data_IF_743101756317
#
_entry.id   IF_743101756317
#
_cell.length_a   1.000
_cell.length_b   1.000
_cell.length_c   1.000
_cell.angle_alpha   90.00
_cell.angle_beta   90.00
_cell.angle_gamma   90.00
#
_symmetry.space_group_name_H-M   'P 1'
#
loop_
_entity.id
_entity.type
_entity.pdbx_description
1 polymer ?
#
# COMPACT_ATOMS: atom_id res chain seq x y z
N UNK A 1 28.90 -8.23 4.94
CA UNK A 1 27.81 -7.14 4.87
C UNK A 1 26.93 -6.97 3.44
N UNK A 2 26.06 -7.83 3.37
CA UNK A 2 25.13 -8.09 1.87
C UNK A 2 24.40 -6.61 1.83
N UNK A 3 25.32 -6.09 0.56
CA UNK A 3 24.97 -5.15 -0.11
C UNK A 3 22.88 -5.26 -0.89
N UNK A 4 22.38 -3.96 -0.44
CA UNK A 4 21.41 -3.94 -0.90
C UNK A 4 21.16 -3.34 -2.81
N UNK A 5 20.85 -4.75 -3.32
CA UNK A 5 20.36 -4.14 -4.65
C UNK A 5 19.71 -3.34 -4.87
N UNK A 6 20.36 -1.90 -5.99
CA UNK A 6 19.07 -0.40 -5.79
C UNK A 6 19.42 -0.58 -7.46
N UNK A 7 17.97 0.13 -8.28
CA UNK A 7 17.69 0.37 -9.32
C UNK A 7 17.07 2.01 -8.99
N UNK A 8 17.70 2.69 -9.92
CA UNK A 8 17.22 4.00 -9.92
C UNK A 8 16.78 4.20 -11.30
N UNK A 9 15.58 4.83 -11.91
CA UNK A 9 14.65 5.55 -12.76
C UNK A 9 14.20 6.98 -12.63
N UNK A 10 14.36 7.43 -13.66
CA UNK A 10 13.64 8.76 -13.59
C UNK A 10 13.17 9.19 -14.72
N UNK A 11 12.31 10.26 -14.57
CA UNK A 11 11.46 10.91 -15.65
C UNK A 11 12.69 11.82 -16.94
N UNK A 12 13.78 11.77 -16.19
CA UNK A 12 14.82 12.55 -17.58
C UNK A 12 16.22 12.07 -16.35
N UNK A 13 17.40 12.19 -18.07
CA UNK A 13 18.77 12.25 -17.45
C UNK A 13 19.25 12.54 -16.61
N UNK A 14 18.96 13.94 -15.75
CA UNK A 14 19.76 14.58 -15.04
C UNK A 14 19.24 14.08 -13.65
N UNK A 15 18.23 14.03 -13.49
CA UNK A 15 16.90 13.65 -12.35
C UNK A 15 17.72 12.16 -12.22
N UNK A 16 18.51 11.41 -12.60
CA UNK A 16 18.75 10.39 -12.44
C UNK A 16 20.50 10.66 -12.12
N UNK A 17 21.11 10.97 -12.95
CA UNK A 17 22.31 11.06 -12.63
C UNK A 17 22.83 12.08 -11.35
N UNK A 18 21.90 12.46 -10.91
CA UNK A 18 22.02 13.36 -9.64
C UNK A 18 21.77 11.97 -8.32
N UNK A 19 20.54 11.02 -8.09
CA UNK A 19 20.60 10.46 -7.50
C UNK A 19 21.62 9.44 -7.70
N UNK A 20 21.90 8.63 -9.15
CA UNK A 20 23.05 7.59 -8.91
C UNK A 20 24.63 8.63 -8.49
N UNK A 21 24.86 9.73 -8.93
CA UNK A 21 25.78 10.26 -7.85
C UNK A 21 26.12 10.26 -6.78
N UNK A 22 24.92 10.44 -5.27
CA UNK A 22 24.76 10.02 -4.33
C UNK A 22 24.49 9.02 -3.82
N UNK A 23 23.95 7.94 -4.60
CA UNK A 23 24.50 6.30 -4.45
C UNK A 23 25.63 5.61 -4.30
N UNK A 24 26.52 6.12 -5.93
CA UNK A 24 27.42 5.40 -6.22
C UNK A 24 28.37 4.96 -5.44
N UNK A 25 28.96 6.18 -4.42
CA UNK A 25 30.09 6.13 -2.78
C UNK A 25 29.24 5.16 -1.90
N UNK A 26 28.23 4.95 -1.66
CA UNK A 26 27.59 3.97 -0.64
C UNK A 26 28.00 2.57 -0.75
N UNK A 27 28.65 2.26 0.27
CA UNK A 27 29.19 0.62 0.40
C UNK A 27 28.12 0.06 0.44
N UNK A 28 27.00 0.13 1.28
CA UNK A 28 26.01 -0.81 1.58
C UNK A 28 24.88 -1.08 0.21
N UNK A 29 24.93 -0.26 -0.51
CA UNK A 29 24.71 -0.31 -2.05
C UNK A 29 25.07 -0.91 -2.91
N UNK A 30 24.25 -2.15 -3.75
CA UNK A 30 25.05 -2.15 -4.92
C UNK A 30 24.10 -1.84 -6.12
N UNK A 31 24.36 -0.82 -7.02
CA UNK A 31 23.59 -0.60 -8.07
C UNK A 31 23.15 -1.74 -9.05
N UNK A 32 22.08 -1.65 -9.54
CA UNK A 32 21.44 -2.66 -10.46
C UNK A 32 20.95 -1.79 -11.74
N UNK A 33 20.99 -2.67 -13.05
CA UNK A 33 20.75 -2.15 -14.50
C UNK A 33 19.09 -2.82 -14.75
N UNK A 34 18.96 -3.58 -14.04
CA UNK A 34 17.97 -4.58 -14.55
C UNK A 34 17.13 -5.51 -12.96
N UNK A 35 16.46 -4.54 -12.72
CA UNK A 35 15.44 -5.11 -11.29
C UNK A 35 15.13 -6.17 -11.18
N UNK A 36 14.28 -6.65 -12.81
CA UNK A 36 13.41 -7.92 -12.93
C UNK A 36 14.62 -9.28 -12.65
N UNK A 37 15.60 -8.90 -12.77
CA UNK A 37 16.86 -10.09 -12.20
C UNK A 37 17.43 -10.27 -11.12
N UNK A 38 17.34 -9.28 -10.05
CA UNK A 38 17.74 -8.92 -8.61
C UNK A 38 16.56 -9.44 -7.46
N UNK A 39 16.74 -10.15 -6.97
CA UNK A 39 15.68 -10.26 -5.91
C UNK A 39 15.98 -9.52 -4.64
N UNK A 40 14.75 -9.03 -4.11
CA UNK A 40 15.04 -8.05 -3.50
C UNK A 40 15.58 -6.28 -3.35
N UNK A 41 15.14 -6.32 -4.86
CA UNK A 41 15.97 -5.18 -5.07
C UNK A 41 14.87 -4.01 -4.74
N UNK A 42 15.59 -2.99 -4.84
CA UNK A 42 14.60 -1.54 -4.52
C UNK A 42 15.04 -0.64 -5.39
N UNK A 43 13.75 -0.10 -5.78
CA UNK A 43 13.52 0.54 -6.91
C UNK A 43 13.50 2.05 -6.39
N UNK A 44 14.33 3.20 -7.14
CA UNK A 44 14.00 4.64 -6.29
C UNK A 44 13.51 5.37 -8.16
N UNK A 45 12.68 5.73 -7.85
CA UNK A 45 12.03 6.60 -9.06
C UNK A 45 12.08 7.74 -8.67
N UNK A 46 12.33 9.01 -9.58
CA UNK A 46 12.80 10.20 -9.26
C UNK A 46 11.90 11.27 -10.23
N UNK A 47 11.18 11.92 -9.29
CA UNK A 47 10.27 12.40 -10.35
C UNK A 47 9.87 14.23 -10.00
N UNK A 48 9.61 15.49 -10.36
CA UNK A 48 9.48 16.43 -9.72
C UNK A 48 7.76 16.71 -9.24
N UNK A 49 7.16 15.88 -9.98
CA UNK A 49 5.43 15.49 -9.68
C UNK A 49 5.06 14.19 -9.60
N UNK A 50 4.24 13.92 -9.29
CA UNK A 50 3.45 12.78 -9.44
C UNK A 50 2.50 12.99 -11.13
N UNK A 51 2.31 12.84 -11.87
CA UNK A 51 2.38 12.51 -12.98
C UNK A 51 1.77 11.01 -13.83
N UNK A 52 1.01 11.14 -14.69
CA UNK A 52 0.55 9.84 -15.65
C UNK A 52 1.81 9.28 -15.63
N UNK A 53 3.31 9.84 -15.87
CA UNK A 53 4.54 9.15 -16.84
C UNK A 53 5.39 8.62 -15.46
N UNK A 54 5.31 9.09 -14.17
CA UNK A 54 6.10 8.92 -12.99
C UNK A 54 5.02 7.57 -12.39
N UNK A 55 4.00 7.65 -12.61
CA UNK A 55 2.73 6.86 -11.80
C UNK A 55 2.99 5.30 -12.93
N UNK A 56 3.12 5.30 -14.42
CA UNK A 56 3.46 4.30 -15.11
C UNK A 56 5.12 3.70 -15.26
N UNK A 57 5.60 4.51 -14.42
CA UNK A 57 7.01 4.08 -13.86
C UNK A 57 6.92 2.73 -13.18
N UNK A 58 6.18 4.06 -12.26
CA UNK A 58 6.25 2.54 -10.57
C UNK A 58 5.15 1.63 -11.18
N UNK A 59 4.06 1.41 -12.04
CA UNK A 59 3.03 0.41 -12.21
C UNK A 59 4.20 -0.48 -12.88
N UNK A 60 4.78 -0.30 -13.96
CA UNK A 60 5.65 -1.19 -14.85
C UNK A 60 6.61 -1.87 -13.91
N UNK A 61 7.47 -1.49 -12.63
CA UNK A 61 8.16 -1.67 -11.91
C UNK A 61 7.54 -2.76 -11.24
N UNK A 62 6.19 -2.22 -10.61
CA UNK A 62 5.50 -3.14 -10.25
C UNK A 62 4.73 -4.79 -11.10
N UNK A 63 4.67 -4.37 -11.93
CA UNK A 63 4.99 -5.42 -12.60
C UNK A 63 5.44 -6.49 -13.42
N UNK A 64 7.20 -5.72 -13.30
CA UNK A 64 8.09 -6.55 -13.20
C UNK A 64 8.36 -7.42 -11.88
N UNK A 65 7.39 -7.28 -11.08
CA UNK A 65 7.46 -8.28 -9.88
C UNK A 65 8.82 -7.49 -8.70
N UNK A 66 9.32 -6.25 -8.83
CA UNK A 66 9.69 -5.09 -7.70
C UNK A 66 8.64 -4.86 -6.93
N UNK A 67 8.73 -5.23 -5.96
CA UNK A 67 8.30 -4.78 -4.26
C UNK A 67 8.58 -3.43 -3.94
N UNK A 68 9.46 -3.38 -3.89
CA UNK A 68 9.88 -1.92 -3.13
C UNK A 68 9.92 -0.85 -3.77
N UNK A 69 9.62 0.28 -4.03
CA UNK A 69 9.71 1.09 -4.86
C UNK A 69 9.47 2.44 -4.05
N UNK A 70 10.50 2.77 -3.98
CA UNK A 70 10.49 4.46 -3.33
C UNK A 70 10.72 5.60 -4.15
N UNK A 71 10.00 6.48 -3.74
CA UNK A 71 9.42 7.53 -4.79
C UNK A 71 10.59 8.87 -4.32
N UNK A 72 11.03 9.79 -5.05
CA UNK A 72 12.03 11.22 -4.73
C UNK A 72 11.13 12.16 -5.74
N UNK A 73 10.46 12.79 -4.68
CA UNK A 73 9.36 13.80 -5.64
C UNK A 73 9.87 15.34 -4.93
N UNK A 74 9.52 16.30 -5.86
CA UNK A 74 9.85 17.72 -5.43
C UNK A 74 8.42 18.65 -5.10
N UNK A 75 7.70 18.21 -5.53
CA UNK A 75 6.22 18.85 -5.32
C UNK A 75 5.48 17.42 -4.91
N UNK A 76 4.91 17.28 -3.86
CA UNK A 76 4.05 16.39 -3.16
C UNK A 76 2.51 17.06 -2.49
N UNK A 77 1.70 17.49 -3.34
CA UNK A 77 0.36 17.40 -2.59
C UNK A 77 -0.38 16.31 -1.82
N UNK A 78 -1.25 16.75 -1.19
CA UNK A 78 -1.99 15.37 -0.94
C UNK A 78 -2.92 14.44 -1.71
N UNK A 79 -3.23 14.83 -3.28
CA UNK A 79 -3.72 13.99 -4.28
C UNK A 79 -2.34 13.31 -4.62
N UNK A 80 -1.38 13.68 -5.03
CA UNK A 80 0.23 13.54 -5.51
C UNK A 80 0.18 12.32 -4.63
N UNK A 81 0.47 12.14 -3.21
CA UNK A 81 1.20 11.30 -1.62
C UNK A 81 -0.22 10.17 -2.12
N UNK A 82 -1.43 10.29 -2.08
CA UNK A 82 -2.33 9.51 -2.02
C UNK A 82 -2.01 8.43 -3.53
N UNK A 83 -1.90 9.14 -5.05
CA UNK A 83 -2.18 8.79 -6.55
C UNK A 83 -0.39 7.54 -6.17
N UNK A 84 0.75 8.19 -5.43
CA UNK A 84 1.87 7.12 -5.44
C UNK A 84 1.96 6.05 -4.84
N UNK A 85 0.88 6.20 -3.90
CA UNK A 85 0.84 5.10 -2.99
C UNK A 85 0.01 3.70 -3.74
N UNK A 86 -1.26 4.74 -4.10
CA UNK A 86 -1.83 3.62 -4.71
C UNK A 86 -1.18 3.12 -6.06
N UNK A 87 -0.12 3.70 -6.57
CA UNK A 87 0.64 3.20 -7.76
C UNK A 87 1.15 1.88 -7.41
N UNK A 88 1.34 1.79 -5.82
CA UNK A 88 2.37 0.86 -5.47
C UNK A 88 3.71 1.43 -4.50
N UNK A 89 4.05 2.68 -4.40
CA UNK A 89 5.24 2.68 -3.77
C UNK A 89 5.06 2.60 -2.55
N UNK A 90 6.40 2.67 -1.84
CA UNK A 90 6.51 1.87 -0.64
C UNK A 90 7.20 3.46 0.23
N UNK A 91 7.66 3.77 -0.20
CA UNK A 91 8.24 5.22 0.20
C UNK A 91 8.36 6.45 -0.17
N UNK A 92 7.91 7.44 0.02
CA UNK A 92 8.43 8.60 -0.75
C UNK A 92 9.02 9.42 0.63
N UNK A 93 10.38 9.91 -0.85
CA UNK A 93 11.09 11.00 0.35
C UNK A 93 11.26 12.47 -0.71
N UNK A 94 10.75 13.58 -0.30
CA UNK A 94 11.02 14.61 -0.83
C UNK A 94 12.41 15.00 -1.06
N UNK A 95 12.70 15.69 -2.43
CA UNK A 95 13.87 15.72 -2.72
C UNK A 95 14.66 16.76 -2.05
N UNK A 96 13.81 17.94 -1.56
CA UNK A 96 14.85 18.63 -0.71
C UNK A 96 15.36 18.28 0.89
N UNK A 97 14.91 16.79 1.34
CA UNK A 97 15.28 16.34 2.03
C UNK A 97 16.36 14.89 1.56
N UNK A 98 16.41 15.11 0.34
CA UNK A 98 16.92 13.55 -0.54
C UNK A 98 18.62 14.20 -0.50
N UNK A 99 19.06 13.59 1.05
CA UNK A 99 20.98 13.52 1.36
C UNK A 99 21.49 12.29 0.96
N UNK A 100 22.07 12.33 0.75
CA UNK A 100 22.56 10.24 0.52
C UNK A 100 22.30 9.35 1.85
N UNK A 101 22.79 10.27 3.16
CA UNK A 101 22.19 9.52 4.00
C UNK A 101 20.85 8.81 4.18
N UNK A 102 19.94 10.16 3.82
CA UNK A 102 18.54 10.16 4.02
C UNK A 102 18.08 9.09 2.96
N UNK A 103 18.28 8.93 1.75
CA UNK A 103 18.33 8.07 0.78
C UNK A 103 18.72 6.27 1.29
N UNK A 104 19.73 6.31 1.90
CA UNK A 104 20.46 5.22 2.14
C UNK A 104 19.35 4.26 3.51
N UNK A 105 19.27 5.64 4.24
CA UNK A 105 18.32 5.07 5.12
C UNK A 105 17.10 4.74 4.88
N UNK A 106 16.16 5.45 3.54
CA UNK A 106 14.97 5.15 2.88
C UNK A 106 14.89 3.45 1.90
N UNK A 107 16.14 3.62 1.41
CA UNK A 107 16.63 2.13 0.95
C UNK A 107 16.47 1.45 1.89
N UNK A 108 17.19 1.48 3.00
CA UNK A 108 17.21 -0.05 3.82
C UNK A 108 16.27 -0.05 4.71
N UNK A 109 15.13 0.72 4.86
CA UNK A 109 14.11 0.18 5.82
C UNK A 109 13.07 -0.52 4.60
N UNK A 110 13.09 0.11 3.12
CA UNK A 110 12.01 -0.56 1.67
C UNK A 110 12.47 -1.45 2.14
N UNK A 111 13.97 -1.98 1.80
CA UNK A 111 14.87 -3.38 1.78
C UNK A 111 13.91 -4.33 2.85
N UNK A 112 13.75 -3.84 3.98
CA UNK A 112 13.22 -4.82 5.40
C UNK A 112 11.90 -4.90 5.03
N UNK A 113 11.02 -4.53 4.08
CA UNK A 113 9.69 -4.58 3.73
C UNK A 113 8.88 -3.39 4.68
N UNK A 114 9.54 -2.17 5.40
CA UNK A 114 9.36 -1.55 5.96
C UNK A 114 8.76 -0.48 4.86
N UNK A 115 7.82 0.67 5.27
CA UNK A 115 7.46 1.96 4.79
C UNK A 115 8.33 2.89 4.90
N UNK A 116 8.40 3.93 4.09
CA UNK A 116 9.36 5.72 4.49
C UNK A 116 8.43 6.72 4.25
N UNK A 117 8.13 7.08 5.21
CA UNK A 117 7.78 8.79 4.64
C UNK A 117 8.27 9.85 5.70
N UNK A 118 8.35 10.82 5.41
CA UNK A 118 8.85 11.67 6.15
C UNK A 118 7.76 12.24 7.18
N UNK A 119 8.09 13.00 8.28
CA UNK A 119 7.01 12.82 9.45
C UNK A 119 5.80 13.66 9.22
N UNK A 120 6.09 14.62 7.99
CA UNK A 120 5.05 15.54 7.60
C UNK A 120 4.29 15.13 6.72
N UNK A 121 4.69 14.15 5.39
CA UNK A 121 4.28 13.43 4.87
C UNK A 121 3.03 12.21 5.41
N UNK A 122 4.04 11.70 6.16
CA UNK A 122 2.71 10.78 7.56
C UNK A 122 1.89 11.11 7.95
N UNK A 123 1.62 12.42 8.65
CA UNK A 123 0.66 13.24 9.49
C UNK A 123 -0.34 13.76 8.35
N UNK A 124 0.24 13.93 6.98
CA UNK A 124 -0.85 14.20 5.65
C UNK A 124 -1.49 13.08 5.82
N UNK A 125 -0.95 12.04 5.42
CA UNK A 125 -1.30 10.56 4.96
C UNK A 125 -2.61 10.20 6.38
N UNK A 126 -2.37 10.47 7.29
CA UNK A 126 -3.07 9.97 8.56
C UNK A 126 -4.67 10.88 8.80
N UNK A 127 -4.34 11.98 8.16
CA UNK A 127 -5.47 13.21 8.13
C UNK A 127 -6.24 12.90 6.76
N UNK A 128 -5.72 12.32 5.83
CA UNK A 128 -6.13 12.43 4.43
C UNK A 128 -7.03 10.19 4.69
N UNK A 129 -6.30 9.40 5.26
CA UNK A 129 -7.49 8.82 6.04
C UNK A 129 -8.00 8.73 7.00
N UNK A 130 -8.29 9.82 7.94
CA UNK A 130 -9.18 9.76 8.97
C UNK A 130 -10.25 10.64 8.58
N UNK A 131 -10.09 11.65 7.00
CA UNK A 131 -11.26 12.22 6.21
C UNK A 131 -11.71 11.25 5.51
N UNK A 132 -10.87 10.68 4.60
CA UNK A 132 -11.76 8.99 4.39
C UNK A 132 -13.02 8.33 5.18
N UNK A 133 -12.27 8.06 6.08
CA UNK A 133 -13.03 7.29 6.75
C UNK A 133 -14.10 8.10 7.78
N UNK A 134 -14.27 9.48 7.83
CA UNK A 134 -15.46 9.66 8.95
C UNK A 134 -16.01 10.81 7.91
N UNK A 135 -15.71 10.99 6.76
CA UNK A 135 -16.74 11.68 5.61
C UNK A 135 -17.73 10.83 4.83
N UNK A 136 -16.55 9.73 4.11
CA UNK A 136 -17.60 8.68 3.41
C UNK A 136 -17.68 7.72 3.49
N UNK A 137 -17.07 6.80 4.27
CA UNK A 137 -17.40 5.41 4.85
C UNK A 137 -18.36 5.57 5.79
N UNK A 138 -17.53 6.11 7.37
CA UNK A 138 -18.78 5.95 8.20
C UNK A 138 -19.90 6.64 8.35
N UNK A 139 -20.86 7.60 7.15
CA UNK A 139 -21.82 7.92 6.93
C UNK A 139 -22.74 6.61 6.07
N UNK A 140 -21.83 5.76 5.11
CA UNK A 140 -22.44 4.54 4.72
C UNK A 140 -22.08 3.39 5.46
N UNK A 141 -22.07 3.69 6.99
CA UNK A 141 -21.77 2.43 7.82
C UNK A 141 -20.54 1.65 7.54
N UNK A 142 -19.66 1.61 6.48
CA UNK A 142 -18.51 1.14 5.69
C UNK A 142 -17.49 1.77 7.39
N UNK A 143 -16.36 0.76 7.28
CA UNK A 143 -14.89 0.97 7.77
C UNK A 143 -13.84 0.97 6.13
N UNK A 144 -12.51 1.22 6.61
CA UNK A 144 -11.77 1.07 5.89
C UNK A 144 -11.29 -0.07 4.54
N UNK A 145 -11.77 -1.39 5.73
CA UNK A 145 -12.26 -2.28 5.25
C UNK A 145 -13.41 -3.13 4.21
N UNK A 146 -13.91 -2.07 4.02
CA UNK A 146 -15.11 -1.84 3.38
C UNK A 146 -16.20 -2.39 3.54
N UNK A 147 -15.99 -3.40 5.13
CA UNK A 147 -17.17 -3.93 5.91
C UNK A 147 -17.88 -3.40 6.58
N UNK A 148 -19.31 -3.76 7.12
CA UNK A 148 -19.56 -2.04 8.09
C UNK A 148 -19.76 -3.15 9.38
N UNK A 149 -19.81 -2.88 10.39
CA UNK A 149 -19.50 -3.82 11.69
C UNK A 149 -20.36 -5.28 11.56
N UNK A 150 -21.21 -4.88 11.07
CA UNK A 150 -22.32 -6.07 11.30
C UNK A 150 -21.66 -7.03 10.75
N UNK A 151 -21.20 -6.64 9.68
CA UNK A 151 -20.81 -7.99 8.46
C UNK A 151 -19.41 -8.47 8.53
N UNK A 152 -18.54 -7.44 9.25
CA UNK A 152 -17.34 -8.18 9.78
C UNK A 152 -17.55 -8.72 11.43
N UNK A 153 -18.77 -8.55 12.06
CA UNK A 153 -19.24 -9.10 13.43
C UNK A 153 -19.76 -11.30 12.71
N UNK A 154 -20.52 -10.94 11.41
CA UNK A 154 -20.73 -11.98 10.84
C UNK A 154 -19.70 -13.23 10.15
N UNK A 155 -18.51 -12.36 9.51
CA UNK A 155 -18.39 -13.30 9.33
C UNK A 155 -17.28 -13.70 9.87
N UNK A 156 -16.85 -13.32 11.09
CA UNK A 156 -15.81 -13.63 12.26
C UNK A 156 -16.40 -14.69 12.85
N UNK A 157 -17.32 -14.92 13.37
CA UNK A 157 -18.79 -16.00 14.03
C UNK A 157 -18.34 -17.13 12.82
N UNK A 158 -18.69 -16.82 11.90
CA UNK A 158 -18.66 -17.82 11.05
C UNK A 158 -17.32 -18.56 10.58
N UNK A 159 -16.19 -17.50 10.54
CA UNK A 159 -14.86 -18.30 10.94
C UNK A 159 -14.31 -19.09 12.31
N UNK A 160 -15.48 -18.60 13.08
CA UNK A 160 -15.05 -19.54 14.67
C UNK A 160 -16.26 -20.77 14.48
N UNK A 161 -16.60 -21.39 13.50
CA UNK A 161 -16.91 -22.70 13.41
C UNK A 161 -18.80 -22.31 13.32
N UNK A 162 -19.55 -20.89 13.58
CA UNK A 162 -20.63 -20.77 14.04
C UNK A 162 -21.68 -20.71 12.90
N UNK A 163 -22.78 -21.55 12.67
CA UNK A 163 -24.00 -21.97 12.13
C UNK A 163 -24.80 -20.28 12.31
N UNK A 164 -25.58 -20.62 10.93
CA UNK A 164 -26.15 -18.90 10.64
C UNK A 164 -27.20 -18.33 11.90
N UNK A 165 -27.66 -19.98 12.73
CA UNK A 165 -28.97 -19.56 13.62
C UNK A 165 -27.84 -19.31 14.79
N UNK A 166 -26.97 -19.69 15.18
CA UNK A 166 -25.98 -18.95 16.44
C UNK A 166 -25.70 -17.97 16.36
N UNK A 167 -25.46 -17.37 15.39
CA UNK A 167 -25.31 -16.40 14.44
C UNK A 167 -26.06 -15.22 14.63
N UNK A 168 -27.22 -15.66 14.45
CA UNK A 168 -28.80 -14.96 14.38
C UNK A 168 -28.53 -14.85 15.92
N UNK A 169 -28.44 -15.78 16.65
CA UNK A 169 -28.98 -15.63 18.13
C UNK A 169 -28.42 -14.60 18.80
N UNK A 170 -26.67 -14.55 18.74
CA UNK A 170 -25.49 -14.28 19.40
C UNK A 170 -25.93 -12.69 19.41
N UNK A 171 -26.25 -12.30 17.96
CA UNK A 171 -26.44 -11.08 17.04
C UNK A 171 -27.62 -10.70 17.52
N UNK A 172 -28.60 -11.45 18.15
CA UNK A 172 -29.99 -10.90 18.47
C UNK A 172 -30.72 -10.73 16.65
N UNK A 173 -30.41 -11.09 15.97
CA UNK A 173 -31.22 -11.04 14.95
C UNK A 173 -31.45 -12.22 14.20
N UNK A 174 -32.64 -12.34 13.23
CA UNK A 174 -33.24 -13.25 12.53
C UNK A 174 -32.05 -14.14 11.55
N UNK A 175 -32.41 -14.97 11.46
CA UNK A 175 -31.82 -16.07 10.28
C UNK A 175 -31.58 -15.59 8.74
N UNK A 176 -32.82 -14.84 8.57
CA UNK A 176 -33.02 -14.46 7.03
C UNK A 176 -31.87 -13.11 7.42
N UNK A 177 -32.08 -12.22 8.43
CA UNK A 177 -30.81 -11.32 8.59
C UNK A 177 -29.68 -11.36 8.34
N UNK A 178 -28.80 -12.77 8.61
CA UNK A 178 -27.86 -13.18 8.69
C UNK A 178 -27.13 -13.86 6.90
N UNK A 179 -28.16 -14.53 6.48
CA UNK A 179 -28.32 -14.92 5.42
C UNK A 179 -28.39 -13.50 3.91
N UNK A 180 -28.94 -12.75 4.29
CA UNK A 180 -28.95 -11.49 3.40
C UNK A 180 -27.83 -10.94 3.78
N UNK A 181 -27.12 -10.38 4.97
CA UNK A 181 -25.45 -10.18 5.35
C UNK A 181 -24.83 -11.03 4.55
N UNK A 182 -24.59 -11.94 4.59
CA UNK A 182 -24.11 -12.77 4.15
C UNK A 182 -23.94 -12.61 2.23
N UNK A 183 -25.36 -12.39 1.62
CA UNK A 183 -25.76 -12.11 0.14
C UNK A 183 -24.98 -10.92 -0.30
N UNK A 184 -25.44 -9.80 0.68
CA UNK A 184 -24.82 -8.35 0.38
C UNK A 184 -23.11 -8.90 0.22
N UNK A 185 -22.64 -9.18 1.26
CA UNK A 185 -20.69 -9.41 1.30
C UNK A 185 -20.59 -10.29 -0.06
N UNK A 186 -21.23 -11.50 -0.46
CA UNK A 186 -21.13 -12.52 -1.66
C UNK A 186 -20.95 -11.58 -2.89
N UNK A 187 -21.86 -10.71 -3.01
CA UNK A 187 -22.30 -9.57 -3.94
C UNK A 187 -21.33 -8.60 -4.49
N UNK A 188 -21.26 -8.15 -3.23
CA UNK A 188 -20.63 -6.94 -3.54
C UNK A 188 -18.97 -7.12 -3.31
N UNK A 189 -18.48 -8.17 -2.84
CA UNK A 189 -17.05 -7.83 -3.04
C UNK A 189 -17.06 -8.98 -4.46
N UNK A 190 -17.95 -9.13 -5.16
CA UNK A 190 -17.98 -10.55 -6.22
C UNK A 190 -17.48 -11.89 -5.74
N UNK A 191 -17.61 -12.35 -4.86
CA UNK A 191 -17.29 -13.77 -4.24
C UNK A 191 -18.12 -14.86 -5.03
N UNK A 192 -17.75 -16.26 -4.29
CA UNK A 192 -17.71 -17.67 -4.84
C UNK A 192 -19.14 -17.92 -4.00
N UNK A 193 -18.85 -17.72 -2.62
CA UNK A 193 -19.51 -18.19 -1.41
C UNK A 193 -18.99 -17.69 -0.19
N UNK A 194 -19.81 -18.10 0.92
CA UNK A 194 -19.81 -18.13 2.13
C UNK A 194 -18.20 -18.32 2.83
N UNK A 195 -17.77 -19.80 2.14
CA UNK A 195 -16.33 -19.76 2.54
C UNK A 195 -15.42 -18.80 1.75
N UNK A 196 -15.52 -18.68 0.65
CA UNK A 196 -14.34 -17.53 -0.12
C UNK A 196 -15.04 -16.14 0.55
N UNK A 197 -15.87 -15.82 0.99
CA UNK A 197 -15.94 -14.90 1.80
C UNK A 197 -14.98 -14.77 3.19
N UNK A 198 -14.96 -15.53 4.20
CA UNK A 198 -14.47 -15.93 5.32
C UNK A 198 -12.94 -15.92 4.98
N UNK A 199 -12.70 -16.35 3.79
CA UNK A 199 -11.00 -16.71 3.00
C UNK A 199 -10.38 -15.63 2.90
N UNK A 200 -11.40 -14.63 2.04
CA UNK A 200 -11.59 -13.25 2.02
C UNK A 200 -10.89 -11.85 3.07
N UNK A 201 -12.18 -12.30 3.82
CA UNK A 201 -11.87 -11.79 4.67
C UNK A 201 -10.56 -11.41 5.60
N UNK A 202 -9.96 -12.85 5.85
CA UNK A 202 -9.07 -13.06 6.72
C UNK A 202 -7.67 -12.89 6.10
N UNK A 203 -7.77 -13.02 4.68
CA UNK A 203 -6.35 -12.51 3.73
C UNK A 203 -6.36 -10.82 3.93
N UNK A 204 -7.31 -10.22 3.45
CA UNK A 204 -7.14 -9.10 3.67
C UNK A 204 -7.32 -7.86 5.14
N UNK A 205 -7.40 -8.86 6.32
CA UNK A 205 -7.04 -8.88 7.40
C UNK A 205 -8.52 -7.74 8.20
N UNK A 206 -9.22 -7.84 7.21
CA UNK A 206 -10.77 -7.23 7.33
C UNK A 206 -11.35 -8.15 9.01
N UNK A 207 -10.87 -9.50 9.39
CA UNK A 207 -11.81 -10.17 10.51
C UNK A 207 -10.45 -11.16 11.60
#
# INVERSE_FOLDING_TARGET
MNRIPVHVTAIDPILRTGVDSQLRSRPELLLVAHPAQEPGVVSVVVSDVVDDAALALVRELRGQGVRQVVMVLALIDDSALLAAIEAGACGIVPRAEATPERLVAAIGHAAGMGGVLSPKLLGRLLDQVNRLQNQVLAPRGLRLTGLSDREASVLRLIAQGMEVREIAHELSYSERTIKNTLHDVVNRFQLRNRAHAVAFALREGMI
#
